data_IF_530871857110
#
_entry.id   IF_530871857110
#
_cell.length_a   1.000
_cell.length_b   1.000
_cell.length_c   1.000
_cell.angle_alpha   90.00
_cell.angle_beta   90.00
_cell.angle_gamma   90.00
#
_symmetry.space_group_name_H-M   'P 1'
#
loop_
_entity.id
_entity.type
_entity.pdbx_description
1 polymer ?
#
# COMPACT_ATOMS: atom_id res chain seq x y z
N UNK A 1 -20.38 3.09 22.45
CA UNK A 1 -19.05 4.02 23.08
C UNK A 1 -17.69 3.14 22.85
N UNK A 2 -16.75 3.07 21.93
CA UNK A 2 -16.15 4.04 21.29
C UNK A 2 -16.53 3.38 19.89
N UNK A 3 -16.56 4.10 18.56
CA UNK A 3 -16.98 3.95 17.32
C UNK A 3 -14.84 3.56 16.87
N UNK A 4 -14.37 3.16 17.71
CA UNK A 4 -12.88 2.92 17.03
C UNK A 4 -12.70 2.78 15.43
N UNK A 5 -12.34 3.50 14.70
CA UNK A 5 -12.24 3.51 13.07
C UNK A 5 -10.69 2.44 12.74
N UNK A 6 -10.75 1.22 13.05
CA UNK A 6 -9.53 0.45 12.42
C UNK A 6 -8.81 0.89 11.37
N UNK A 7 -7.69 1.65 11.80
CA UNK A 7 -6.98 2.03 10.74
C UNK A 7 -7.10 1.10 9.29
N UNK A 8 -8.04 1.48 7.92
CA UNK A 8 -8.17 0.77 7.06
C UNK A 8 -6.54 -0.40 5.97
N UNK A 9 -5.42 -0.20 7.24
CA UNK A 9 -4.22 -0.51 6.93
C UNK A 9 -3.20 0.25 7.47
N UNK A 10 -1.89 -0.40 8.14
CA UNK A 10 -1.34 0.40 8.57
C UNK A 10 -0.66 1.63 7.57
N UNK A 11 -0.44 3.01 7.71
CA UNK A 11 -0.23 3.74 6.64
C UNK A 11 1.07 3.87 6.16
N UNK A 12 1.67 2.89 6.66
CA UNK A 12 3.29 2.79 6.23
C UNK A 12 2.66 1.95 4.58
N UNK A 13 1.99 0.46 5.12
CA UNK A 13 1.78 -0.07 4.06
C UNK A 13 0.91 0.71 2.86
N UNK A 14 0.20 1.30 2.71
CA UNK A 14 -0.73 2.30 2.03
C UNK A 14 0.12 3.20 0.96
N UNK A 15 1.48 4.02 1.89
CA UNK A 15 1.81 5.02 0.80
C UNK A 15 2.79 4.04 0.19
N UNK A 16 3.98 2.74 0.59
CA UNK A 16 4.54 2.10 -0.25
C UNK A 16 3.40 1.06 -1.09
N UNK A 17 2.77 0.75 -0.82
CA UNK A 17 1.60 0.80 -2.53
C UNK A 17 1.47 1.70 -3.22
N UNK A 18 1.34 2.65 -3.43
CA UNK A 18 0.91 3.60 -3.76
C UNK A 18 2.41 4.31 -4.31
N UNK A 19 3.43 3.87 -3.78
CA UNK A 19 4.69 4.59 -3.94
C UNK A 19 5.07 3.11 -4.93
N UNK A 20 4.84 1.57 -4.84
CA UNK A 20 4.99 0.85 -5.99
C UNK A 20 4.11 1.01 -7.39
N UNK A 21 3.00 1.30 -7.11
CA UNK A 21 2.10 1.65 -8.28
C UNK A 21 2.42 3.17 -9.00
N UNK A 22 3.07 4.09 -8.38
CA UNK A 22 3.79 5.20 -9.19
C UNK A 22 4.72 4.91 -9.93
N UNK A 23 5.84 3.89 -9.12
CA UNK A 23 7.31 3.04 -9.71
C UNK A 23 6.95 2.22 -11.00
N UNK A 24 5.86 1.37 -10.86
CA UNK A 24 5.59 0.55 -11.95
C UNK A 24 5.01 1.82 -13.32
N UNK A 25 4.19 2.32 -12.58
CA UNK A 25 3.57 3.20 -13.82
C UNK A 25 4.67 3.98 -14.29
N UNK A 26 5.72 4.49 -13.74
CA UNK A 26 7.12 5.16 -14.43
C UNK A 26 8.14 3.90 -14.91
N UNK A 27 8.29 3.01 -14.71
CA UNK A 27 8.84 2.03 -15.17
C UNK A 27 8.26 1.56 -16.68
N UNK A 28 6.98 1.46 -16.82
CA UNK A 28 6.47 1.14 -17.87
C UNK A 28 6.03 2.26 -19.08
N UNK A 29 6.01 3.54 -18.92
CA UNK A 29 6.15 5.04 -19.02
C UNK A 29 7.78 5.27 -19.74
N UNK A 30 8.69 4.93 -19.09
CA UNK A 30 9.52 5.11 -19.15
C UNK A 30 10.09 4.24 -20.31
N UNK A 31 9.64 2.64 -20.01
CA UNK A 31 10.23 2.11 -21.33
C UNK A 31 9.58 2.18 -22.52
N UNK A 32 8.54 2.91 -22.37
CA UNK A 32 7.91 3.21 -23.92
C UNK A 32 8.27 4.32 -24.21
N UNK A 33 9.30 5.50 -23.97
CA UNK A 33 10.35 6.57 -23.91
C UNK A 33 10.71 5.80 -25.03
N UNK A 34 11.76 5.10 -25.12
CA UNK A 34 12.98 4.76 -25.66
C UNK A 34 12.29 4.38 -27.36
N UNK A 35 10.68 3.65 -26.87
CA UNK A 35 10.57 2.70 -28.78
C UNK A 35 9.71 3.29 -29.56
N UNK A 36 9.30 4.60 -29.39
CA UNK A 36 8.59 5.14 -31.03
C UNK A 36 8.47 6.22 -30.73
N UNK A 37 8.24 6.80 -32.13
CA UNK A 37 8.17 8.64 -32.21
C UNK A 37 6.91 8.92 -33.42
N UNK A 38 5.89 9.14 -33.38
CA UNK A 38 4.26 8.86 -33.97
C UNK A 38 3.23 9.51 -33.27
N UNK A 39 2.50 10.47 -34.02
CA UNK A 39 1.10 10.55 -33.59
C UNK A 39 -0.32 9.39 -33.18
N UNK A 40 0.15 8.81 -33.51
CA UNK A 40 -0.81 7.35 -33.66
C UNK A 40 -0.69 7.24 -32.29
N UNK A 41 0.99 6.86 -31.74
CA UNK A 41 1.29 6.35 -31.02
C UNK A 41 0.90 6.52 -29.38
N UNK A 42 1.03 8.23 -29.55
CA UNK A 42 0.22 9.00 -28.26
C UNK A 42 -1.01 8.58 -28.52
N UNK A 43 -1.93 8.12 -28.45
CA UNK A 43 -3.02 7.60 -28.41
C UNK A 43 -3.18 6.06 -27.65
N UNK A 44 -2.19 5.83 -28.63
CA UNK A 44 -2.02 4.18 -28.06
C UNK A 44 -1.14 4.03 -26.13
N UNK A 45 -0.42 5.37 -26.67
CA UNK A 45 0.42 5.02 -24.80
C UNK A 45 -0.63 5.39 -24.14
N UNK A 46 -1.42 6.61 -24.27
CA UNK A 46 -2.30 7.12 -23.10
C UNK A 46 -3.32 6.15 -22.65
N UNK A 47 -4.06 5.10 -23.84
CA UNK A 47 -4.92 3.88 -23.78
C UNK A 47 -4.00 3.03 -22.59
N UNK A 48 -3.19 2.71 -23.30
CA UNK A 48 -2.02 1.64 -22.10
C UNK A 48 -1.50 1.96 -20.52
N UNK A 49 -1.52 3.67 -20.83
CA UNK A 49 -1.17 4.09 -19.30
C UNK A 49 -2.14 4.14 -18.29
N UNK A 50 -3.15 4.66 -18.95
CA UNK A 50 -4.67 4.39 -18.59
C UNK A 50 -5.00 2.97 -17.75
N UNK A 51 -5.07 1.94 -19.11
CA UNK A 51 -4.80 0.54 -18.68
C UNK A 51 -4.18 0.28 -17.27
N UNK A 52 -3.14 -0.04 -17.73
CA UNK A 52 -2.10 -0.23 -16.80
C UNK A 52 -2.48 0.52 -15.20
N UNK A 53 -2.51 2.23 -15.17
CA UNK A 53 -2.94 2.41 -13.89
C UNK A 53 -4.38 1.80 -13.11
N UNK A 54 -5.46 1.62 -14.22
CA UNK A 54 -6.77 0.83 -13.50
C UNK A 54 -6.37 -0.22 -13.38
N UNK A 55 -5.60 -1.12 -13.94
CA UNK A 55 -5.25 -2.89 -13.56
C UNK A 55 -4.55 -2.98 -12.52
N UNK A 56 -2.97 -1.58 -12.01
CA UNK A 56 -2.84 -1.72 -11.03
C UNK A 56 -3.54 -1.41 -9.50
N UNK A 57 -4.26 -0.27 -9.84
CA UNK A 57 -5.20 -0.03 -8.75
C UNK A 57 -6.34 -1.46 -8.54
N UNK A 58 -6.91 -2.38 -9.82
CA UNK A 58 -7.86 -3.38 -9.12
C UNK A 58 -6.75 -4.49 -8.50
N UNK A 59 -5.54 -4.82 -8.61
CA UNK A 59 -4.28 -5.77 -7.99
C UNK A 59 -4.70 -5.11 -6.78
N UNK A 60 -4.02 -3.62 -6.43
CA UNK A 60 -4.04 -3.46 -4.81
C UNK A 60 -5.47 -3.96 -3.93
N UNK A 61 -6.80 -3.18 -4.79
CA UNK A 61 -7.90 -3.51 -4.05
C UNK A 61 -8.45 -5.02 -3.75
N UNK A 62 -7.47 -6.00 -4.50
CA UNK A 62 -7.49 -7.39 -4.28
C UNK A 62 -6.71 -8.18 -3.31
N UNK A 63 -5.58 -7.37 -3.79
CA UNK A 63 -4.35 -7.58 -2.50
C UNK A 63 -4.92 -6.81 -0.55
N UNK A 64 -5.94 -6.28 -0.62
CA UNK A 64 -6.43 -5.49 0.19
C UNK A 64 -7.29 -6.26 0.86
N UNK A 65 -8.27 -7.03 0.05
CA UNK A 65 -8.74 -8.08 0.16
C UNK A 65 -8.21 -9.28 0.69
N UNK A 66 -7.60 -9.94 -0.05
CA UNK A 66 -6.98 -11.04 0.57
C UNK A 66 -5.85 -10.87 1.85
N UNK A 67 -5.74 -9.92 2.30
CA UNK A 67 -4.61 -9.56 3.39
C UNK A 67 -5.93 -9.23 4.76
N UNK A 68 -6.90 -8.54 4.47
CA UNK A 68 -8.38 -8.67 4.75
C UNK A 68 -8.64 -9.94 5.29
N UNK A 69 -8.82 -10.92 4.81
CA UNK A 69 -9.18 -12.49 4.82
C UNK A 69 -7.68 -13.28 5.31
N UNK A 70 -6.73 -13.04 5.23
CA UNK A 70 -5.82 -13.82 5.85
C UNK A 70 -5.41 -13.18 7.34
N UNK A 71 -5.86 -11.62 7.50
CA UNK A 71 -5.29 -11.57 8.35
C UNK A 71 -6.74 -11.94 10.20
N UNK A 72 -7.92 -11.73 8.91
CA UNK A 72 -8.95 -12.22 9.85
C UNK A 72 -8.98 -13.77 10.02
N UNK A 73 -8.88 -14.91 9.47
CA UNK A 73 -8.44 -16.00 9.26
C UNK A 73 -7.12 -16.83 10.23
N UNK A 74 -5.90 -16.06 10.52
CA UNK A 74 -4.73 -15.95 11.33
C UNK A 74 -5.59 -15.34 13.05
N UNK A 75 -6.37 -14.60 13.08
CA UNK A 75 -6.79 -14.33 14.15
C UNK A 75 -7.62 -15.09 14.66
N UNK A 76 -8.55 -15.75 13.41
CA UNK A 76 -9.19 -17.18 14.04
C UNK A 76 -8.69 -18.17 14.51
N UNK A 77 -7.58 -18.29 13.95
CA UNK A 77 -7.03 -19.46 14.27
C UNK A 77 -6.43 -19.09 15.60
N UNK A 78 -5.88 -18.23 15.65
CA UNK A 78 -4.91 -18.34 16.91
C UNK A 78 -6.02 -18.49 17.94
N UNK A 79 -7.05 -17.72 17.95
CA UNK A 79 -7.82 -17.43 19.00
C UNK A 79 -8.25 -18.79 19.20
N UNK A 80 -8.75 -19.86 18.20
CA UNK A 80 -9.51 -21.51 18.56
C UNK A 80 -7.98 -21.91 19.00
N UNK A 81 -6.41 -21.91 18.47
CA UNK A 81 -5.94 -22.75 19.41
C UNK A 81 -5.48 -22.04 20.61
N UNK A 82 -5.53 -20.94 21.43
CA UNK A 82 -5.31 -20.51 22.88
C UNK A 82 -6.68 -21.03 23.41
N UNK A 83 -7.88 -21.54 22.79
CA UNK A 83 -9.07 -22.30 23.57
C UNK A 83 -8.88 -23.47 23.79
N UNK A 84 -8.00 -24.29 22.87
CA UNK A 84 -7.45 -25.98 22.69
C UNK A 84 -6.78 -26.23 23.37
N UNK A 85 -5.64 -24.90 23.46
CA UNK A 85 -4.38 -25.14 24.52
C UNK A 85 -4.47 -25.34 26.15
N UNK A 86 -4.10 -26.77 26.57
CA UNK A 86 -4.76 -26.97 27.74
C UNK A 86 -3.12 -26.64 28.55
N UNK A 87 -1.79 -26.16 27.72
CA UNK A 87 -0.50 -25.90 28.13
C UNK A 87 -0.20 -25.03 28.68
N UNK A 88 0.01 -24.28 29.40
CA UNK A 88 0.73 -22.70 30.40
C UNK A 88 1.49 -21.72 29.33
N UNK A 89 2.70 -22.58 29.26
CA UNK A 89 3.75 -22.39 28.52
C UNK A 89 3.62 -22.01 27.16
N UNK A 90 2.77 -22.97 26.23
CA UNK A 90 2.54 -22.99 25.05
C UNK A 90 1.50 -21.59 24.58
N UNK A 91 0.37 -21.44 25.79
CA UNK A 91 -0.62 -20.45 25.68
C UNK A 91 1.00 -18.83 25.61
N UNK A 92 1.38 -18.83 26.51
CA UNK A 92 2.52 -17.75 26.71
C UNK A 92 3.30 -17.68 25.49
N UNK A 93 3.75 -18.41 24.50
CA UNK A 93 4.35 -18.57 23.62
C UNK A 93 3.40 -18.15 22.39
N UNK A 94 2.32 -18.51 22.12
CA UNK A 94 1.18 -17.88 20.90
C UNK A 94 0.79 -16.87 21.07
N UNK A 95 1.02 -16.01 22.61
CA UNK A 95 0.67 -14.57 22.81
C UNK A 95 1.87 -13.63 22.60
N UNK A 96 3.06 -14.66 22.96
CA UNK A 96 4.30 -13.04 22.69
C UNK A 96 4.56 -13.33 21.01
N UNK A 97 4.10 -14.42 20.81
CA UNK A 97 4.32 -14.02 19.21
C UNK A 97 3.42 -13.11 18.46
N UNK A 98 2.46 -12.91 18.66
CA UNK A 98 1.01 -12.21 18.29
C UNK A 98 1.60 -11.11 18.46
N UNK A 99 2.13 -10.23 20.10
CA UNK A 99 2.36 -8.76 20.57
C UNK A 99 4.15 -8.31 19.48
N UNK A 100 2.99 -6.80 19.35
CA UNK A 100 4.07 -6.18 18.70
C UNK A 100 5.39 -6.34 19.56
N UNK A 101 6.54 -6.49 18.71
CA UNK A 101 8.03 -6.97 19.15
C UNK A 101 8.63 -5.91 20.54
N UNK A 102 8.29 -4.76 20.50
CA UNK A 102 8.07 -3.67 21.45
C UNK A 102 7.95 -4.13 23.08
N UNK A 103 6.53 -5.16 22.90
CA UNK A 103 5.91 -5.29 23.76
C UNK A 103 6.62 -6.85 24.22
N UNK A 104 6.65 -7.74 23.26
CA UNK A 104 7.19 -8.75 23.32
C UNK A 104 8.38 -8.97 24.63
N UNK A 105 9.15 -7.79 24.50
CA UNK A 105 10.45 -7.98 25.15
C UNK A 105 10.17 -7.91 26.42
N UNK A 106 9.15 -7.38 27.00
CA UNK A 106 9.27 -6.27 28.12
C UNK A 106 7.92 -7.51 28.79
N UNK A 107 6.77 -7.96 28.40
CA UNK A 107 6.22 -8.81 28.88
C UNK A 107 6.39 -9.85 30.09
N UNK A 108 5.25 -9.49 31.05
CA UNK A 108 5.76 -10.38 32.23
C UNK A 108 4.56 -11.68 32.11
N UNK A 109 5.11 -12.98 32.98
CA UNK A 109 4.43 -14.18 32.71
C UNK A 109 3.02 -13.80 33.12
N UNK A 110 2.80 -12.91 34.52
CA UNK A 110 1.49 -12.62 35.56
C UNK A 110 0.61 -11.93 33.80
N UNK A 111 1.06 -10.80 33.09
CA UNK A 111 0.30 -10.48 31.74
C UNK A 111 -0.01 -11.08 31.21
N UNK A 112 0.70 -12.14 30.93
CA UNK A 112 0.18 -12.95 29.79
C UNK A 112 -0.54 -13.80 30.07
N UNK A 113 -0.79 -14.30 31.44
CA UNK A 113 -2.09 -15.39 31.83
C UNK A 113 -2.92 -14.19 31.78
N UNK A 114 -2.89 -12.75 32.38
CA UNK A 114 -4.45 -11.95 32.46
C UNK A 114 -4.82 -11.60 30.70
N UNK A 115 -4.00 -11.59 29.50
CA UNK A 115 -3.98 -11.46 28.50
C UNK A 115 -5.17 -12.87 27.82
N UNK A 116 -4.56 -14.09 28.63
CA UNK A 116 -4.90 -15.41 27.93
C UNK A 116 -6.43 -15.18 28.32
N UNK A 117 -6.72 -15.02 29.71
CA UNK A 117 -7.88 -14.97 30.41
C UNK A 117 -8.95 -14.10 29.79
N UNK A 118 -8.46 -12.65 28.77
CA UNK A 118 -8.88 -11.84 28.26
C UNK A 118 -9.70 -12.19 27.10
N UNK A 119 -8.00 -12.81 26.03
CA UNK A 119 -8.57 -13.85 24.74
C UNK A 119 -9.65 -14.47 24.98
N UNK A 120 -9.87 -15.16 25.90
CA UNK A 120 -10.80 -16.79 26.00
C UNK A 120 -12.17 -16.08 25.93
N UNK A 121 -12.29 -15.02 26.72
CA UNK A 121 -13.58 -13.94 25.91
C UNK A 121 -13.75 -13.42 25.19
N UNK A 122 -13.25 -12.97 24.07
CA UNK A 122 -13.29 -12.46 22.65
C UNK A 122 -14.02 -12.89 21.61
N UNK A 123 -15.16 -12.67 21.31
CA UNK A 123 -15.96 -13.71 20.07
C UNK A 123 -14.69 -13.65 19.29
N UNK A 124 -15.38 -14.90 18.11
CA UNK A 124 -14.80 -15.19 17.27
C UNK A 124 -14.70 -14.23 15.90
N UNK A 125 -13.81 -13.68 15.25
CA UNK A 125 -14.23 -13.07 14.52
C UNK A 125 -14.35 -13.51 13.45
N UNK A 126 -15.72 -12.96 12.36
CA UNK A 126 -16.08 -13.99 10.92
C UNK A 126 -14.88 -13.46 10.24
N UNK A 127 -14.79 -14.65 9.42
CA UNK A 127 -14.03 -14.65 8.76
C UNK A 127 -14.06 -14.11 7.14
N UNK A 128 -15.79 -14.53 7.37
CA UNK A 128 -15.96 -13.87 5.69
C UNK A 128 -15.75 -12.35 5.44
N UNK A 129 -15.69 -12.26 4.40
CA UNK A 129 -15.82 -10.27 4.04
C UNK A 129 -17.18 -10.37 3.56
N UNK A 130 -17.80 -8.81 3.64
CA UNK A 130 -18.57 -8.41 3.88
C UNK A 130 -18.49 -7.18 3.22
N UNK A 131 -19.86 -6.59 2.59
CA UNK A 131 -19.99 -4.98 1.66
C UNK A 131 -19.24 -4.17 2.43
N UNK A 132 -18.87 -3.78 3.67
CA UNK A 132 -17.73 -2.85 4.43
C UNK A 132 -16.20 -3.40 3.29
N UNK A 133 -16.00 -4.65 3.62
CA UNK A 133 -14.67 -4.72 2.74
C UNK A 133 -14.49 -4.54 1.83
N UNK A 134 -15.86 -5.04 0.92
CA UNK A 134 -15.48 -4.53 -0.50
C UNK A 134 -15.67 -3.01 -0.82
N UNK A 135 -16.29 -2.21 -0.35
CA UNK A 135 -16.38 -0.88 -0.28
C UNK A 135 -14.68 -0.15 0.58
N UNK A 136 -14.21 -1.11 1.60
CA UNK A 136 -13.10 -0.31 1.29
C UNK A 136 -11.71 -0.64 0.33
N UNK A 137 -12.08 -1.96 0.01
CA UNK A 137 -11.31 -2.35 -1.18
C UNK A 137 -11.41 -1.38 -2.61
N UNK A 138 -13.00 -0.76 -2.77
CA UNK A 138 -13.03 0.04 -3.80
C UNK A 138 -12.17 1.27 -3.26
N UNK A 139 -12.36 2.00 -2.21
CA UNK A 139 -11.44 3.23 -1.64
C UNK A 139 -9.90 3.25 -1.69
N UNK A 140 -9.40 1.87 -1.72
CA UNK A 140 -7.48 1.74 -2.30
C UNK A 140 -8.37 1.96 -3.58
N UNK A 141 -8.46 1.01 -4.65
CA UNK A 141 -8.58 0.98 -5.97
C UNK A 141 -8.74 2.46 -6.05
N UNK A 142 -9.81 3.23 -5.87
CA UNK A 142 -10.47 4.96 -6.17
C UNK A 142 -8.99 5.56 -6.03
N UNK A 143 -8.70 5.35 -4.51
CA UNK A 143 -7.21 6.39 -3.98
C UNK A 143 -5.73 5.90 -5.12
N UNK A 144 -5.58 4.94 -5.52
CA UNK A 144 -4.48 4.33 -6.49
C UNK A 144 -4.42 5.41 -7.05
N UNK A 145 -6.02 4.65 -7.96
CA UNK A 145 -6.57 5.51 -9.30
C UNK A 145 -6.28 6.95 -9.61
N UNK A 146 -6.62 7.30 -8.70
CA UNK A 146 -6.96 8.92 -8.41
C UNK A 146 -5.34 9.43 -8.24
N UNK A 147 -4.36 9.02 -7.33
CA UNK A 147 -3.38 9.32 -6.86
C UNK A 147 -2.46 9.19 -8.55
N UNK A 148 -2.07 8.50 -9.29
CA UNK A 148 -1.82 8.19 -10.46
C UNK A 148 -2.16 8.77 -11.80
N UNK A 149 -3.34 9.18 -11.85
CA UNK A 149 -4.47 9.59 -12.85
C UNK A 149 -3.90 10.93 -12.88
N UNK A 150 -3.47 12.40 -12.70
CA UNK A 150 -2.37 13.34 -12.63
C UNK A 150 -1.15 13.38 -13.74
N UNK A 151 -0.46 11.74 -13.49
CA UNK A 151 1.34 11.38 -14.55
C UNK A 151 0.31 11.28 -15.93
N UNK A 152 -1.01 10.85 -15.81
CA UNK A 152 -1.49 10.77 -17.07
C UNK A 152 -2.51 11.73 -18.08
N UNK A 153 -2.77 12.69 -17.52
CA UNK A 153 -3.37 13.31 -17.86
C UNK A 153 -2.45 14.83 -19.04
N UNK A 154 -1.13 14.52 -19.09
CA UNK A 154 -0.66 15.04 -19.93
C UNK A 154 -0.69 14.48 -21.70
N UNK A 155 -0.84 13.24 -21.68
CA UNK A 155 -1.12 12.93 -22.62
C UNK A 155 -2.24 12.68 -23.50
N UNK A 156 -3.24 13.55 -22.36
CA UNK A 156 -4.30 13.71 -23.14
C UNK A 156 -4.08 15.20 -24.01
N UNK A 157 -3.74 15.82 -23.79
CA UNK A 157 -3.63 17.22 -24.29
C UNK A 157 -2.33 17.44 -24.76
N UNK A 158 -1.49 17.01 -24.73
CA UNK A 158 -0.25 17.26 -25.36
C UNK A 158 0.16 16.30 -26.05
N UNK A 159 0.34 16.87 -27.57
CA UNK A 159 0.41 15.59 -28.67
C UNK A 159 2.23 15.56 -28.91
N UNK A 160 3.19 16.35 -28.08
CA UNK A 160 4.09 15.97 -28.73
C UNK A 160 5.11 15.25 -27.29
N UNK A 161 5.14 13.59 -27.50
CA UNK A 161 5.42 12.80 -26.89
C UNK A 161 6.45 13.43 -25.75
N UNK A 162 7.19 13.56 -26.13
CA UNK A 162 8.61 14.24 -25.35
C UNK A 162 8.32 15.01 -24.07
N UNK A 163 7.65 15.93 -24.95
CA UNK A 163 6.65 17.04 -23.54
C UNK A 163 5.88 16.45 -22.96
N UNK A 164 4.96 15.44 -23.60
CA UNK A 164 4.08 14.27 -22.77
C UNK A 164 4.92 13.99 -21.16
N UNK A 165 5.72 13.55 -21.93
CA UNK A 165 6.67 12.45 -20.96
C UNK A 165 7.67 13.67 -19.83
N UNK A 166 8.16 14.62 -19.93
CA UNK A 166 8.74 15.37 -19.19
C UNK A 166 7.72 15.92 -18.07
N UNK A 167 6.59 16.22 -18.67
CA UNK A 167 5.48 16.72 -17.79
C UNK A 167 4.78 15.49 -16.71
N UNK A 168 4.39 14.30 -17.39
CA UNK A 168 4.21 13.36 -16.88
C UNK A 168 5.29 13.15 -15.70
N UNK A 169 6.44 13.05 -15.73
CA UNK A 169 8.17 12.83 -15.31
C UNK A 169 7.81 13.61 -13.75
N UNK A 170 7.44 14.99 -14.03
CA UNK A 170 7.43 16.24 -13.08
C UNK A 170 6.48 15.84 -12.32
N UNK A 171 5.64 15.61 -12.74
CA UNK A 171 3.82 15.48 -11.55
C UNK A 171 3.97 14.26 -11.08
N UNK A 172 4.80 12.90 -11.11
CA UNK A 172 5.12 11.93 -10.65
C UNK A 172 5.83 12.31 -9.46
N UNK A 173 7.03 12.70 -9.66
CA UNK A 173 7.67 13.23 -8.48
C UNK A 173 7.19 13.84 -7.61
N UNK A 174 6.12 15.10 -7.92
CA UNK A 174 5.45 15.90 -7.27
C UNK A 174 4.43 14.94 -6.28
N UNK A 175 3.66 13.88 -7.09
CA UNK A 175 3.06 12.93 -6.36
C UNK A 175 3.65 12.06 -5.22
N UNK A 176 5.14 11.60 -5.79
CA UNK A 176 5.73 10.97 -4.46
C UNK A 176 6.19 12.08 -3.36
N UNK A 177 6.37 13.56 -3.48
CA UNK A 177 6.49 14.38 -2.73
C UNK A 177 5.75 14.36 -1.85
N UNK A 178 4.56 14.73 -2.05
CA UNK A 178 3.14 15.02 -1.38
C UNK A 178 2.97 13.61 -0.67
N UNK A 179 3.40 12.45 -1.06
CA UNK A 179 2.79 10.86 -0.34
C UNK A 179 4.24 11.09 0.50
N UNK A 180 5.08 11.06 0.54
CA UNK A 180 6.69 11.12 1.38
C UNK A 180 6.42 12.10 2.14
N UNK A 181 5.90 13.78 1.85
CA UNK A 181 5.70 14.45 3.13
C UNK A 181 4.51 14.23 4.08
N UNK A 182 3.44 13.66 3.18
CA UNK A 182 1.95 13.00 4.14
C UNK A 182 2.26 11.60 5.43
N UNK A 183 3.24 10.76 4.87
CA UNK A 183 4.19 10.08 5.53
C UNK A 183 4.87 10.59 6.64
N UNK A 184 5.99 11.28 6.74
CA UNK A 184 6.75 11.81 7.48
C UNK A 184 5.83 12.58 8.47
N UNK A 185 4.79 13.32 8.27
CA UNK A 185 3.65 13.74 9.10
C UNK A 185 3.18 12.53 9.85
N UNK A 186 2.71 11.81 9.51
CA UNK A 186 2.36 10.31 10.29
C UNK A 186 2.95 9.66 10.58
N UNK A 187 4.55 9.43 10.70
CA UNK A 187 5.50 8.91 11.50
C UNK A 187 6.39 9.61 12.38
N UNK A 188 5.74 10.90 12.68
CA UNK A 188 6.38 12.41 13.95
C UNK A 188 7.93 12.58 13.29
N UNK A 189 8.24 12.46 12.26
CA UNK A 189 9.20 13.01 11.28
C UNK A 189 9.05 14.28 11.03
N UNK A 190 10.15 14.37 9.98
CA UNK A 190 10.55 15.92 9.72
C UNK A 190 9.71 15.30 7.88
N UNK A 191 8.44 15.98 7.72
CA UNK A 191 7.78 15.69 6.50
C UNK A 191 8.23 16.13 5.44
N UNK A 192 9.33 17.08 5.04
CA UNK A 192 10.00 17.55 4.48
C UNK A 192 11.04 16.67 3.91
N UNK A 193 11.42 16.04 4.42
CA UNK A 193 13.29 15.24 4.21
C UNK A 193 12.44 14.01 3.90
N UNK A 194 11.54 13.34 4.44
CA UNK A 194 10.64 12.27 3.89
C UNK A 194 10.26 12.58 2.79
N UNK A 195 9.79 13.51 2.29
CA UNK A 195 9.01 14.11 1.18
C UNK A 195 9.96 14.32 -0.05
N UNK A 196 11.14 14.91 0.04
CA UNK A 196 12.10 14.99 -0.71
C UNK A 196 13.29 13.74 -1.07
N UNK A 197 13.25 12.59 -0.16
CA UNK A 197 13.78 11.26 -0.22
C UNK A 197 13.02 10.49 -1.26
N UNK A 198 11.74 10.58 -0.22
CA UNK A 198 10.94 9.35 -1.76
C UNK A 198 10.88 10.01 -3.57
N UNK A 199 11.28 11.26 -3.38
CA UNK A 199 11.28 12.17 -4.84
C UNK A 199 12.34 11.81 -5.13
N UNK A 200 13.31 11.70 -4.39
CA UNK A 200 14.64 11.45 -4.74
C UNK A 200 14.88 9.59 -5.32
N UNK A 201 14.62 9.07 -4.57
CA UNK A 201 14.37 7.48 -4.84
C UNK A 201 13.70 7.45 -5.79
N UNK A 202 12.73 7.93 -6.26
CA UNK A 202 11.15 8.18 -8.01
C UNK A 202 12.51 8.81 -8.92
N UNK A 203 13.00 9.74 -8.82
CA UNK A 203 14.03 10.68 -10.01
C UNK A 203 15.12 9.18 -10.02
N UNK A 204 15.74 8.52 -8.84
CA UNK A 204 17.14 7.32 -9.61
C UNK A 204 16.11 6.49 -9.86
N UNK A 205 15.43 5.72 -9.31
CA UNK A 205 14.37 4.63 -10.30
C UNK A 205 14.06 5.08 -11.90
N UNK A 206 13.54 6.15 -11.55
CA UNK A 206 13.22 6.88 -13.21
C UNK A 206 14.61 6.86 -14.02
N UNK A 207 15.85 6.88 -13.42
CA UNK A 207 16.90 7.45 -14.28
C UNK A 207 17.67 5.92 -14.40
N UNK A 208 17.75 5.03 -13.41
CA UNK A 208 17.51 3.57 -14.02
C UNK A 208 17.21 3.14 -15.01
N UNK A 209 15.57 3.09 -14.95
CA UNK A 209 14.98 2.66 -16.17
C UNK A 209 15.15 3.03 -17.61
N UNK A 210 15.53 4.24 -17.57
CA UNK A 210 15.70 5.08 -18.80
C UNK A 210 17.23 4.57 -19.11
N UNK A 211 18.37 4.14 -18.43
CA UNK A 211 19.36 3.75 -18.48
C UNK A 211 19.57 2.37 -18.99
N UNK A 212 18.27 1.40 -18.36
CA UNK A 212 18.43 0.24 -18.43
C UNK A 212 17.78 0.10 -20.57
N UNK A 213 17.82 1.21 -21.32
CA UNK A 213 17.25 0.98 -22.33
C UNK A 213 15.44 1.39 -22.27
N UNK A 214 14.69 2.28 -21.43
CA UNK A 214 13.63 1.96 -21.40
C UNK A 214 13.59 3.59 -21.21
#
# INVERSE_FOLDING_TARGET
MSNEREPLLDPIDRVCEIVFGVLMALSFTGALSVATAGRQEVRTMMFTALGCNLAWGLVDAVMYLIRTATERRRKSTLLAQLRTTGDKPEAHRLITDALPQLFAAIVQPATLDALHQGLLTVREPTVRLGGRDYAAAFGVFALVVLATFPVVIPFIFISKIVVALRVSNILALVTLFIGGFALGRYTGGRPWLTGVAMSGIGAALLAIIIALGG
#
